data_IF_975008906088
#
_entry.id   IF_975008906088
#
_cell.length_a   1.000
_cell.length_b   1.000
_cell.length_c   1.000
_cell.angle_alpha   90.00
_cell.angle_beta   90.00
_cell.angle_gamma   90.00
#
_symmetry.space_group_name_H-M   'P 1'
#
loop_
_entity.id
_entity.type
_entity.pdbx_description
1 polymer ?
#
# COMPACT_ATOMS: atom_id res chain seq x y z
N UNK A 1 20.14 -2.55 11.75
CA UNK A 1 20.89 -3.53 11.18
C UNK A 1 20.07 -4.33 10.27
N UNK A 2 19.15 -4.30 9.31
CA UNK A 2 18.70 -5.11 8.55
C UNK A 2 19.38 -6.16 7.67
N UNK A 3 19.41 -7.16 7.68
CA UNK A 3 19.80 -8.10 7.35
C UNK A 3 18.57 -8.56 6.55
N UNK A 4 19.03 -8.98 5.27
CA UNK A 4 18.13 -9.90 4.52
C UNK A 4 16.57 -9.64 4.13
N UNK A 5 16.56 -8.87 2.90
CA UNK A 5 15.70 -9.10 1.62
C UNK A 5 16.24 -9.27 0.08
N UNK A 6 16.69 -9.49 -0.53
CA UNK A 6 16.95 -9.76 -1.92
C UNK A 6 17.42 -8.41 -2.56
N UNK A 7 18.81 -8.32 -2.84
CA UNK A 7 19.24 -7.74 -4.37
C UNK A 7 18.55 -8.50 -5.28
N UNK A 8 17.58 -7.56 -5.97
CA UNK A 8 17.92 -6.97 -7.19
C UNK A 8 18.30 -5.81 -7.58
N UNK A 9 18.76 -5.17 -7.88
CA UNK A 9 19.20 -3.81 -8.26
C UNK A 9 18.13 -4.22 -9.66
N UNK A 10 16.62 -3.35 -9.61
CA UNK A 10 15.53 -2.79 -9.84
C UNK A 10 16.32 -2.15 -10.90
N UNK A 11 16.56 -3.13 -12.43
CA UNK A 11 16.67 -2.26 -13.87
C UNK A 11 15.91 -1.12 -13.68
N UNK A 12 15.98 0.41 -13.77
CA UNK A 12 15.53 1.57 -14.35
C UNK A 12 14.13 0.95 -15.06
N UNK A 13 13.34 0.90 -14.81
CA UNK A 13 11.90 1.00 -15.79
C UNK A 13 12.17 1.87 -16.67
N UNK A 14 12.62 1.32 -17.86
CA UNK A 14 12.23 2.05 -19.13
C UNK A 14 11.08 2.97 -19.61
N UNK A 15 10.56 4.02 -19.97
CA UNK A 15 9.44 4.64 -20.79
C UNK A 15 8.59 3.60 -21.27
N UNK A 16 9.60 2.98 -22.25
CA UNK A 16 8.80 1.70 -23.46
C UNK A 16 8.48 0.40 -22.50
N UNK A 17 8.42 0.11 -21.43
CA UNK A 17 8.34 -1.02 -20.50
C UNK A 17 6.55 -0.27 -19.85
N UNK A 18 6.17 0.69 -19.31
CA UNK A 18 5.55 1.25 -18.67
C UNK A 18 4.37 0.65 -19.26
N UNK A 19 3.13 0.30 -18.80
CA UNK A 19 1.99 -0.26 -19.00
C UNK A 19 1.11 1.20 -19.37
N UNK A 20 0.27 1.17 -20.30
CA UNK A 20 -1.17 1.89 -20.99
C UNK A 20 -1.80 1.92 -20.10
N UNK A 21 -2.63 2.53 -20.06
CA UNK A 21 -3.85 2.80 -19.43
C UNK A 21 -5.38 2.76 -20.33
N UNK A 22 -4.70 2.35 -21.49
CA UNK A 22 -5.79 1.92 -22.68
C UNK A 22 -6.00 0.70 -22.57
N UNK A 23 -4.81 -0.14 -22.13
CA UNK A 23 -5.02 -1.81 -21.91
C UNK A 23 -6.49 -1.67 -20.92
N UNK A 24 -6.94 -1.15 -19.93
CA UNK A 24 -7.59 -1.22 -19.22
C UNK A 24 -8.92 -1.02 -19.12
N UNK A 25 -9.67 -1.77 -19.10
CA UNK A 25 -11.20 -0.91 -18.88
C UNK A 25 -11.68 -0.34 -17.59
N UNK A 26 -13.06 0.31 -17.77
CA UNK A 26 -13.58 1.08 -16.85
C UNK A 26 -13.48 0.19 -15.19
N UNK A 27 -14.06 -1.03 -15.32
CA UNK A 27 -14.16 -1.44 -14.02
C UNK A 27 -12.96 -1.99 -13.60
N UNK A 28 -11.80 -2.04 -14.21
CA UNK A 28 -10.51 -2.48 -13.50
C UNK A 28 -9.60 -1.06 -13.29
N UNK A 29 -9.71 0.06 -13.67
CA UNK A 29 -9.48 1.07 -13.28
C UNK A 29 -10.08 1.32 -12.19
N UNK A 30 -11.61 1.39 -12.10
CA UNK A 30 -12.11 1.86 -10.92
C UNK A 30 -11.67 0.42 -9.48
N UNK A 31 -11.38 -0.49 -9.90
CA UNK A 31 -11.39 -1.30 -8.88
C UNK A 31 -9.58 -0.83 -8.58
N UNK A 32 -8.65 -0.62 -9.30
CA UNK A 32 -7.62 -0.05 -8.94
C UNK A 32 -7.84 1.03 -7.82
N UNK A 33 -8.17 1.83 -8.57
CA UNK A 33 -8.41 3.39 -7.48
C UNK A 33 -9.46 2.68 -6.34
N UNK A 34 -10.51 1.80 -6.06
CA UNK A 34 -10.64 1.56 -5.22
C UNK A 34 -9.28 1.10 -3.92
N UNK A 35 -8.61 0.31 -4.25
CA UNK A 35 -7.39 0.03 -3.79
C UNK A 35 -6.57 1.18 -2.62
N UNK A 36 -6.45 2.42 -3.14
CA UNK A 36 -5.92 3.18 -2.74
C UNK A 36 -7.19 4.12 -1.80
N UNK A 37 -8.25 4.21 -2.10
CA UNK A 37 -9.50 5.24 -0.97
C UNK A 37 -9.64 4.62 -0.09
N UNK A 38 -9.72 5.13 0.90
CA UNK A 38 -9.82 4.34 2.36
C UNK A 38 -8.80 3.24 2.86
N UNK A 39 -7.37 3.33 3.21
CA UNK A 39 -6.59 2.83 3.81
C UNK A 39 -7.36 2.62 4.87
N UNK A 40 -6.87 1.04 5.47
CA UNK A 40 -6.70 0.88 6.94
C UNK A 40 -5.74 0.97 7.72
N UNK A 41 -6.36 1.97 8.45
CA UNK A 41 -5.21 2.52 9.61
C UNK A 41 -5.19 2.03 10.94
N UNK A 42 -4.59 0.81 11.82
CA UNK A 42 -4.65 0.22 12.90
C UNK A 42 -3.59 0.57 13.39
N UNK A 43 -3.40 1.39 14.80
CA UNK A 43 -2.58 1.33 15.61
C UNK A 43 -2.61 0.54 16.77
N UNK A 44 -1.11 0.40 17.32
CA UNK A 44 -0.91 -0.65 18.32
C UNK A 44 -1.81 -1.69 18.72
N UNK A 45 -1.69 -2.77 17.70
CA UNK A 45 -2.43 -4.10 17.87
C UNK A 45 -1.90 -5.42 17.75
N UNK A 46 -2.11 -6.24 18.50
CA UNK A 46 -1.52 -7.39 18.88
C UNK A 46 -2.36 -8.78 17.92
N UNK A 47 -1.59 -9.89 17.71
CA UNK A 47 -2.57 -10.84 17.46
C UNK A 47 -1.79 -12.15 17.84
N UNK A 48 -1.66 -13.10 18.21
CA UNK A 48 -1.38 -14.54 18.01
C UNK A 48 -1.83 -15.37 16.97
N UNK A 49 -3.02 -14.63 16.50
CA UNK A 49 -3.84 -16.01 15.79
C UNK A 49 -3.72 -16.29 14.17
N UNK A 50 -3.95 -16.68 13.37
CA UNK A 50 -3.60 -17.03 12.37
C UNK A 50 -4.46 -17.96 11.36
N UNK A 51 -5.06 -17.20 10.11
CA UNK A 51 -6.06 -18.84 9.57
C UNK A 51 -4.42 -19.72 8.76
N UNK A 52 -4.23 -18.92 7.92
CA UNK A 52 -2.72 -19.64 7.58
C UNK A 52 -1.33 -19.18 8.15
N UNK A 53 -0.13 -19.77 7.71
CA UNK A 53 1.02 -19.63 8.30
C UNK A 53 1.55 -18.40 7.95
N UNK A 54 1.19 -17.26 6.35
CA UNK A 54 2.11 -16.49 6.49
C UNK A 54 0.49 -15.53 6.63
N UNK A 55 0.03 -15.60 7.17
CA UNK A 55 -1.06 -14.16 7.87
C UNK A 55 -0.88 -14.16 9.14
N UNK A 56 -1.75 -12.59 9.60
CA UNK A 56 -1.93 -12.72 10.48
C UNK A 56 -3.84 -11.97 10.80
N UNK A 57 -4.17 -12.85 11.70
CA UNK A 57 -5.51 -12.73 12.17
C UNK A 57 -6.36 -11.86 13.28
N UNK A 58 -6.98 -10.57 12.66
CA UNK A 58 -7.60 -9.88 14.31
C UNK A 58 -8.79 -9.65 14.00
N UNK A 59 -9.66 -10.53 15.03
CA UNK A 59 -11.09 -10.48 15.38
C UNK A 59 -11.22 -9.17 16.36
N UNK A 60 -12.88 -9.10 16.07
CA UNK A 60 -13.34 -7.38 16.27
C UNK A 60 -12.82 -6.26 16.14
N UNK A 61 -11.71 -5.85 15.25
CA UNK A 61 -11.41 -4.62 15.06
C UNK A 61 -11.63 -3.74 14.34
N UNK A 62 -12.59 -3.65 14.10
CA UNK A 62 -14.04 -3.02 13.58
C UNK A 62 -15.64 -3.11 14.19
N UNK A 63 -15.53 -2.53 15.67
CA UNK A 63 -16.61 -2.20 16.28
C UNK A 63 -17.54 -1.19 16.08
N UNK A 64 -18.84 -1.81 16.32
CA UNK A 64 -19.98 -1.19 15.52
C UNK A 64 -20.04 -1.14 13.50
N UNK A 65 -19.33 -1.59 12.89
CA UNK A 65 -19.54 -2.27 11.65
C UNK A 65 -20.20 -3.25 11.38
N UNK A 66 -21.37 -3.18 10.66
CA UNK A 66 -21.99 -4.21 10.46
C UNK A 66 -21.69 -5.06 8.73
N UNK A 67 -20.65 -4.64 8.33
CA UNK A 67 -20.13 -5.07 7.26
C UNK A 67 -18.63 -5.62 7.01
N UNK A 68 -17.99 -5.24 8.08
CA UNK A 68 -16.54 -5.49 8.34
C UNK A 68 -16.79 -5.96 10.56
N UNK A 69 -15.53 -7.12 10.16
CA UNK A 69 -15.48 -7.30 11.59
C UNK A 69 -14.49 -7.36 11.94
N UNK A 70 -13.49 -8.89 11.28
CA UNK A 70 -11.91 -8.88 11.12
C UNK A 70 -11.16 -8.69 10.38
N UNK A 71 -10.75 -8.72 10.69
CA UNK A 71 -9.15 -8.01 9.16
C UNK A 71 -8.31 -8.99 9.52
N UNK A 72 -7.68 -9.06 8.66
CA UNK A 72 -6.43 -10.28 7.93
C UNK A 72 -5.30 -9.72 7.12
N UNK A 73 -4.16 -9.86 7.63
CA UNK A 73 -3.04 -9.18 6.77
C UNK A 73 -2.41 -10.94 5.90
N UNK A 74 -2.17 -10.10 4.64
CA UNK A 74 -1.05 -11.86 4.09
C UNK A 74 0.18 -11.15 4.07
N UNK A 75 1.21 -12.01 4.25
CA UNK A 75 2.61 -11.72 3.79
C UNK A 75 2.55 -12.59 2.27
N UNK A 76 3.67 -12.85 2.00
CA UNK A 76 4.64 -13.44 1.02
C UNK A 76 4.82 -15.08 1.74
N UNK A 77 5.20 -14.56 2.83
CA UNK A 77 5.78 -16.24 3.57
C UNK A 77 5.30 -16.07 5.10
N UNK A 78 5.70 -17.43 5.38
CA UNK A 78 5.74 -17.16 7.15
C UNK A 78 6.90 -16.83 7.67
N UNK A 79 7.83 -16.79 6.90
CA UNK A 79 9.37 -16.02 7.68
C UNK A 79 8.63 -14.51 7.94
N UNK A 80 8.06 -13.98 6.73
CA UNK A 80 7.12 -12.51 7.58
C UNK A 80 6.43 -12.27 8.57
N UNK A 81 5.71 -13.36 8.49
CA UNK A 81 4.45 -13.32 9.42
C UNK A 81 5.09 -13.58 10.87
N UNK A 82 6.35 -14.57 10.94
CA UNK A 82 7.17 -14.60 12.39
C UNK A 82 7.19 -13.17 13.05
N UNK A 83 7.61 -12.47 12.03
CA UNK A 83 8.25 -10.79 12.16
C UNK A 83 7.53 -10.31 13.24
N UNK A 84 6.32 -10.56 12.94
CA UNK A 84 4.96 -9.30 13.19
C UNK A 84 4.07 -9.88 14.57
N UNK A 85 3.99 -11.60 14.67
CA UNK A 85 3.24 -12.73 15.41
C UNK A 85 3.34 -11.91 16.80
N UNK A 86 2.26 -11.83 17.61
CA UNK A 86 2.59 -11.53 18.92
C UNK A 86 3.23 -10.51 19.05
N UNK A 87 3.53 -9.22 18.35
CA UNK A 87 3.84 -8.00 18.61
C UNK A 87 2.94 -7.16 18.56
N UNK A 88 3.41 -6.04 19.37
CA UNK A 88 2.69 -4.54 18.88
C UNK A 88 2.98 -3.67 17.66
N UNK A 89 2.06 -3.83 16.75
CA UNK A 89 1.58 -3.41 15.69
C UNK A 89 0.93 -2.41 15.11
N UNK A 90 1.83 -1.47 14.03
CA UNK A 90 0.71 -0.21 13.22
C UNK A 90 0.33 -1.45 11.87
N UNK A 91 -0.65 -1.20 11.41
CA UNK A 91 -1.43 -1.71 9.87
C UNK A 91 -1.75 -0.06 8.97
N UNK A 92 -1.35 0.26 8.00
CA UNK A 92 -1.49 0.93 7.14
C UNK A 92 -1.62 0.37 5.90
N UNK A 93 -2.58 0.12 5.20
CA UNK A 93 -2.41 -0.30 3.90
C UNK A 93 -3.97 -0.73 3.30
N UNK A 94 -3.72 -0.64 1.59
CA UNK A 94 -5.26 -0.85 0.92
C UNK A 94 -5.39 -2.01 1.58
N UNK A 95 -6.76 -2.40 1.35
CA UNK A 95 -7.52 -3.58 1.75
C UNK A 95 -8.61 -3.69 0.90
N UNK A 96 -9.28 -4.76 0.62
CA UNK A 96 -10.30 -5.86 -0.18
C UNK A 96 -10.68 -7.06 0.29
N UNK A 97 -12.77 -6.81 0.11
CA UNK A 97 -13.08 -7.88 0.73
C UNK A 97 -13.67 -8.88 -0.10
N UNK A 98 -13.46 -8.30 -1.51
CA UNK A 98 -13.62 -9.94 -2.28
C UNK A 98 -12.52 -10.61 -2.61
N UNK A 99 -12.91 -11.66 -2.21
CA UNK A 99 -12.24 -13.38 -2.15
C UNK A 99 -11.05 -12.76 -0.61
N UNK A 100 -11.54 -12.33 0.51
CA UNK A 100 -11.28 -12.80 1.41
C UNK A 100 -11.75 -13.40 2.58
N UNK A 101 -10.70 -14.46 2.71
CA UNK A 101 -11.39 -15.45 3.28
C UNK A 101 -10.15 -15.34 4.77
N UNK A 102 -11.26 -15.13 6.07
CA UNK A 102 -10.95 -14.69 7.04
C UNK A 102 -11.86 -15.29 8.45
N UNK A 103 -11.53 -14.65 9.76
CA UNK A 103 -12.41 -15.40 10.80
C UNK A 103 -13.66 -15.36 10.26
N UNK A 104 -14.72 -14.02 10.00
CA UNK A 104 -15.95 -13.95 10.42
C UNK A 104 -16.27 -13.95 8.52
N UNK A 105 -17.14 -14.87 8.91
CA UNK A 105 -17.84 -15.27 7.43
C UNK A 105 -18.72 -14.10 6.60
N UNK A 106 -18.15 -13.32 5.84
CA UNK A 106 -18.17 -12.13 4.75
C UNK A 106 -18.43 -10.91 5.08
N UNK A 107 -17.46 -11.16 6.69
CA UNK A 107 -16.99 -9.72 7.23
C UNK A 107 -16.00 -9.23 7.67
N UNK A 108 -14.92 -10.13 7.20
CA UNK A 108 -13.39 -9.81 6.69
C UNK A 108 -13.22 -8.93 5.67
N UNK A 109 -12.34 -8.47 6.19
CA UNK A 109 -10.98 -7.34 5.26
C UNK A 109 -9.90 -7.67 5.60
N UNK A 110 -9.11 -7.91 4.10
CA UNK A 110 -7.91 -8.44 3.95
C UNK A 110 -6.98 -7.23 3.92
N UNK A 111 -5.50 -7.41 3.65
CA UNK A 111 -4.64 -6.61 2.98
C UNK A 111 -3.54 -7.63 2.79
N UNK A 112 -2.29 -6.89 1.75
CA UNK A 112 -1.34 -7.64 1.40
C UNK A 112 -0.50 -6.90 2.18
N UNK A 113 0.19 -7.21 3.07
CA UNK A 113 1.85 -6.31 4.40
C UNK A 113 1.06 -5.41 4.75
N UNK A 114 1.67 -3.77 4.82
CA UNK A 114 1.28 -2.73 5.02
C UNK A 114 1.80 -2.34 6.69
N UNK A 115 2.59 -3.58 7.36
CA UNK A 115 2.67 -3.87 8.95
C UNK A 115 4.08 -2.83 9.60
N UNK A 116 4.16 -2.57 10.10
CA UNK A 116 4.88 -2.10 11.28
C UNK A 116 4.96 -2.11 12.52
N UNK A 117 6.21 -2.37 13.30
CA UNK A 117 6.57 -2.67 14.27
C UNK A 117 6.09 -1.27 14.93
N UNK A 118 5.20 -1.08 16.28
CA UNK A 118 4.84 0.18 16.95
C UNK A 118 5.63 0.59 18.15
N UNK A 119 6.63 -0.40 18.50
CA UNK A 119 7.52 -0.14 19.65
C UNK A 119 8.55 1.09 19.29
N UNK A 120 8.92 2.07 19.71
CA UNK A 120 9.76 3.29 19.19
C UNK A 120 10.03 3.69 17.78
N UNK A 121 8.39 3.65 17.34
CA UNK A 121 8.35 3.64 15.46
C UNK A 121 7.72 5.17 15.21
N UNK A 122 7.38 5.92 16.65
CA UNK A 122 6.55 7.28 16.07
C UNK A 122 7.44 8.26 16.38
N UNK A 123 7.33 9.40 15.07
CA UNK A 123 7.85 10.55 15.51
C UNK A 123 6.19 11.83 16.37
N UNK A 124 6.90 12.27 17.16
CA UNK A 124 6.10 13.19 17.82
C UNK A 124 4.88 13.95 16.92
N UNK A 125 5.38 14.40 15.71
CA UNK A 125 4.78 15.47 14.40
C UNK A 125 4.95 14.40 12.98
N UNK A 126 3.74 14.95 12.58
CA UNK A 126 4.09 13.96 10.91
C UNK A 126 5.31 14.79 10.26
N UNK A 127 6.27 13.45 9.73
CA UNK A 127 7.15 14.15 8.85
C UNK A 127 6.10 13.69 7.12
N UNK A 128 6.15 14.97 6.78
CA UNK A 128 6.14 15.18 5.05
C UNK A 128 7.39 14.10 4.39
N UNK A 129 6.75 13.74 2.78
CA UNK A 129 7.84 12.87 2.63
C UNK A 129 7.91 13.55 1.31
N UNK A 130 8.94 14.44 1.31
CA UNK A 130 8.99 15.17 -0.25
C UNK A 130 9.09 14.38 -1.45
N UNK A 131 8.05 15.02 -2.40
CA UNK A 131 8.09 14.30 -3.47
C UNK A 131 8.00 15.31 -4.41
N UNK A 132 8.39 14.39 -5.84
CA UNK A 132 9.46 15.64 -7.03
C UNK A 132 8.02 14.83 -8.36
N UNK A 133 7.35 15.46 -8.95
CA UNK A 133 6.60 15.19 -9.80
C UNK A 133 6.68 15.48 -11.25
N UNK A 134 6.94 14.95 -12.06
CA UNK A 134 7.24 15.59 -13.90
C UNK A 134 5.71 15.11 -14.30
N UNK A 135 5.33 15.81 -15.27
CA UNK A 135 4.24 15.49 -16.38
C UNK A 135 4.75 15.84 -17.44
N UNK A 136 4.74 14.89 -18.72
CA UNK A 136 5.64 15.04 -19.85
C UNK A 136 6.93 15.85 -20.05
N UNK A 137 7.64 15.32 -18.95
CA UNK A 137 9.18 16.45 -18.90
C UNK A 137 9.07 17.49 -17.96
N UNK A 138 7.72 18.10 -17.75
CA UNK A 138 7.80 18.96 -16.66
C UNK A 138 7.87 19.29 -15.66
N UNK A 139 8.35 19.45 -14.89
CA UNK A 139 8.72 19.38 -13.02
C UNK A 139 6.88 19.98 -12.93
N UNK A 140 5.89 19.54 -12.35
CA UNK A 140 4.81 20.37 -11.61
C UNK A 140 4.84 19.91 -10.24
N UNK A 141 4.21 21.16 -9.12
CA UNK A 141 3.96 21.43 -8.43
C UNK A 141 3.27 20.06 -7.52
N UNK A 142 3.54 19.95 -6.39
CA UNK A 142 2.77 18.46 -5.16
C UNK A 142 2.97 19.13 -4.07
N UNK A 143 1.68 18.94 -3.79
CA UNK A 143 1.32 19.66 -1.92
C UNK A 143 2.54 19.09 -1.27
N UNK A 144 3.05 19.26 -0.75
CA UNK A 144 4.19 19.08 0.82
C UNK A 144 3.34 18.27 1.34
N UNK A 145 2.37 18.10 1.84
CA UNK A 145 1.12 17.24 2.54
C UNK A 145 0.70 16.31 1.68
N UNK A 146 0.95 15.97 0.61
CA UNK A 146 0.30 14.57 -0.70
C UNK A 146 0.95 13.24 0.38
N UNK A 147 2.12 13.38 0.52
CA UNK A 147 2.58 11.99 1.49
C UNK A 147 2.95 12.64 2.99
N UNK A 148 2.38 11.59 4.07
CA UNK A 148 3.08 12.27 5.53
C UNK A 148 3.22 10.99 6.25
N UNK A 149 3.49 10.94 7.04
CA UNK A 149 3.94 9.48 8.11
C UNK A 149 4.38 10.31 9.31
N UNK A 150 3.61 9.22 10.34
CA UNK A 150 4.48 9.42 11.75
C UNK A 150 5.04 8.62 12.09
N UNK A 151 5.53 7.12 11.23
CA UNK A 151 6.49 6.41 11.30
C UNK A 151 8.28 6.66 11.46
N UNK A 152 8.92 6.37 11.75
CA UNK A 152 10.16 6.31 11.94
C UNK A 152 10.74 5.26 10.28
N UNK A 153 10.00 4.22 10.78
CA UNK A 153 10.03 3.12 9.71
C UNK A 153 8.96 2.78 9.01
N UNK A 154 8.59 3.00 7.55
CA UNK A 154 7.51 3.29 7.05
C UNK A 154 7.24 2.17 5.99
N UNK A 155 6.29 1.63 5.45
CA UNK A 155 6.12 0.55 4.67
C UNK A 155 6.12 1.67 3.24
N UNK A 156 6.33 0.93 1.94
CA UNK A 156 6.14 2.28 0.79
C UNK A 156 4.76 1.72 0.54
N UNK A 157 3.77 0.80 1.30
CA UNK A 157 2.39 0.97 0.69
C UNK A 157 1.82 1.70 1.39
N UNK A 158 2.40 2.21 2.81
CA UNK A 158 1.91 3.36 3.09
C UNK A 158 2.19 4.77 2.33
N UNK A 159 3.12 5.15 2.32
CA UNK A 159 3.67 6.07 1.03
C UNK A 159 2.95 6.24 0.24
N UNK A 160 3.03 5.50 -0.96
CA UNK A 160 2.09 4.94 -2.13
C UNK A 160 0.51 4.81 -2.03
N UNK A 161 -0.39 4.35 -0.98
CA UNK A 161 -1.51 4.53 -1.14
C UNK A 161 -2.08 6.15 -1.05
N UNK A 162 -1.03 6.72 -0.18
CA UNK A 162 -1.52 8.32 -0.06
C UNK A 162 -0.90 9.19 -1.55
N UNK A 163 -0.27 8.83 -2.29
CA UNK A 163 0.32 9.15 -3.63
C UNK A 163 -0.27 9.17 -4.14
N UNK A 164 -1.00 7.84 -4.56
CA UNK A 164 -1.60 7.16 -5.97
C UNK A 164 -2.94 7.78 -5.59
N UNK A 165 -3.46 8.12 -4.36
CA UNK A 165 -4.92 8.32 -4.10
C UNK A 165 -5.22 10.34 -4.33
N UNK A 166 -3.75 11.04 -3.45
CA UNK A 166 -3.49 12.18 -4.23
C UNK A 166 -3.70 12.41 -5.82
N UNK A 167 -2.62 11.35 -6.55
CA UNK A 167 -2.65 11.46 -7.89
C UNK A 167 -4.13 11.62 -8.37
N UNK A 168 -5.02 10.81 -7.91
CA UNK A 168 -6.09 9.87 -8.48
C UNK A 168 -6.91 11.35 -8.10
N UNK A 169 -7.01 11.44 -7.48
CA UNK A 169 -7.64 12.56 -6.69
C UNK A 169 -7.70 14.25 -7.70
N UNK A 170 -6.49 14.69 -8.07
CA UNK A 170 -5.75 15.60 -8.98
C UNK A 170 -6.03 15.68 -10.43
N UNK A 171 -4.93 14.31 -10.74
CA UNK A 171 -5.19 13.91 -11.99
C UNK A 171 -5.96 12.99 -13.09
N UNK A 172 -6.83 12.32 -11.88
CA UNK A 172 -7.76 11.26 -12.78
C UNK A 172 -7.00 10.07 -13.12
N UNK A 173 -5.76 9.64 -12.45
CA UNK A 173 -5.24 8.62 -12.37
C UNK A 173 -5.44 7.31 -13.27
N UNK A 174 -6.27 7.03 -12.85
CA UNK A 174 -7.66 5.69 -12.85
C UNK A 174 -8.95 6.00 -13.54
N UNK A 175 -9.41 6.84 -14.16
CA UNK A 175 -10.15 7.08 -14.73
C UNK A 175 -10.19 7.62 -15.96
N UNK A 176 -11.24 6.97 -16.64
CA UNK A 176 -11.01 7.02 -18.43
C UNK A 176 -10.85 7.91 -18.92
N UNK A 177 -11.83 9.69 -18.70
CA UNK A 177 -10.91 10.44 -19.13
C UNK A 177 -10.13 11.39 -18.63
N UNK A 178 -9.42 10.86 -17.65
CA UNK A 178 -8.05 11.29 -17.48
C UNK A 178 -6.84 11.28 -17.92
N UNK A 179 -6.13 12.31 -17.93
CA UNK A 179 -4.93 12.50 -19.34
C UNK A 179 -3.87 11.79 -19.61
N UNK A 180 -3.13 10.80 -17.86
CA UNK A 180 -2.35 10.58 -17.70
C UNK A 180 -2.27 9.23 -18.27
N UNK A 181 -1.74 8.39 -18.94
CA UNK A 181 -1.68 7.16 -19.85
C UNK A 181 -0.31 6.30 -18.97
N UNK A 182 0.21 6.90 -19.07
CA UNK A 182 1.61 6.00 -18.58
C UNK A 182 1.93 6.78 -17.14
N UNK A 183 3.02 5.86 -16.31
CA UNK A 183 3.47 6.61 -15.03
C UNK A 183 3.89 5.34 -14.22
N UNK A 184 4.99 5.78 -13.44
CA UNK A 184 5.60 5.31 -12.69
C UNK A 184 5.92 6.27 -11.29
N UNK A 185 6.09 5.60 -9.81
CA UNK A 185 6.54 5.90 -9.10
C UNK A 185 7.77 5.44 -8.46
N UNK A 186 9.05 6.22 -8.23
CA UNK A 186 10.54 5.84 -7.50
C UNK A 186 10.71 6.52 -6.18
N UNK A 187 10.91 5.29 -5.51
CA UNK A 187 11.14 5.52 -3.90
C UNK A 187 12.82 5.59 -3.60
N UNK A 188 13.35 6.54 -3.15
CA UNK A 188 14.16 6.63 -3.18
C UNK A 188 14.81 6.29 -1.87
N UNK A 189 15.92 5.51 -1.33
CA UNK A 189 16.24 4.63 -0.04
C UNK A 189 17.73 5.28 0.11
N UNK A 190 18.09 5.68 1.59
CA UNK A 190 19.67 6.14 1.93
C UNK A 190 20.21 4.89 1.69
N UNK A 191 19.74 3.44 1.95
CA UNK A 191 20.52 2.67 1.45
C UNK A 191 20.89 2.05 -0.26
N UNK A 192 20.39 2.70 -1.20
CA UNK A 192 20.54 2.76 -2.85
C UNK A 192 19.43 1.70 -3.49
N UNK A 193 18.88 0.72 -2.27
CA UNK A 193 17.84 0.28 -2.71
C UNK A 193 16.39 0.95 -3.23
N UNK A 194 16.56 1.56 -4.60
CA UNK A 194 15.52 1.99 -4.61
C UNK A 194 14.53 1.21 -5.58
N UNK A 195 13.39 1.43 -5.48
CA UNK A 195 12.37 0.60 -5.62
C UNK A 195 11.24 1.35 -6.59
N UNK A 196 10.85 0.99 -7.94
CA UNK A 196 10.27 1.44 -8.81
C UNK A 196 8.86 0.83 -8.80
N UNK A 197 7.70 1.43 -9.34
CA UNK A 197 6.41 0.56 -9.24
C UNK A 197 5.44 1.60 -10.46
N UNK A 198 5.30 0.69 -11.66
CA UNK A 198 4.43 1.23 -12.58
C UNK A 198 2.73 1.09 -11.94
N UNK A 199 2.03 2.11 -12.40
CA UNK A 199 1.08 2.79 -12.02
C UNK A 199 -0.34 2.46 -12.81
N UNK A 200 0.50 1.17 -13.93
CA UNK A 200 -0.46 0.47 -14.56
C UNK A 200 -0.04 -0.88 -14.82
N UNK A 201 0.94 -1.51 -14.05
CA UNK A 201 1.08 -2.66 -14.11
C UNK A 201 0.05 -3.26 -13.06
N UNK A 202 -1.39 -3.08 -13.21
CA UNK A 202 -2.43 -4.02 -12.43
C UNK A 202 -2.73 -5.04 -13.02
N UNK A 203 -2.06 -6.01 -11.31
CA UNK A 203 -2.46 -7.59 -11.95
C UNK A 203 -3.35 -8.01 -11.70
N UNK A 204 -4.62 -9.09 -12.22
CA UNK A 204 -5.36 -9.54 -11.84
C UNK A 204 -6.96 -8.58 -12.02
N UNK A 205 -7.73 -9.20 -12.20
CA UNK A 205 -9.13 -8.64 -12.25
C UNK A 205 -9.56 -7.29 -11.44
N UNK A 206 -9.24 -7.90 -10.42
CA UNK A 206 -10.08 -7.01 -9.10
C UNK A 206 -8.87 -5.35 -8.57
N UNK A 207 -7.93 -5.33 -9.63
CA UNK A 207 -6.67 -4.82 -9.32
C UNK A 207 -5.50 -4.65 -8.59
#
# INVERSE_FOLDING_TARGET
MLEGIFTNSASAIEYSDLHHKSKFDSKRLSNAKMSFINPTQLENKNTNDRLLKHDLLFHDMFVNDDWKKDFKVEFENEALSKKFINKDIDIFAGNYGYGCHGGATNKTQCSYGGVTLSDNNKYDDYKNIPCNLWIDGHQTEIELTAVKTKKKIVTIQELEVQLRNYLNEKYKLYEQGGDIVKGYVKYYNDDEQNVEYDFYNLNGEYG
#
